data_IF_568757717480
#
_entry.id   IF_568757717480
#
_cell.length_a   1.000
_cell.length_b   1.000
_cell.length_c   1.000
_cell.angle_alpha   90.00
_cell.angle_beta   90.00
_cell.angle_gamma   90.00
#
_symmetry.space_group_name_H-M   'P 1'
#
loop_
_entity.id
_entity.type
_entity.pdbx_description
1 polymer ?
#
# COMPACT_ATOMS: atom_id res chain seq x y z
N UNK A 1 -5.71 3.69 -22.44
CA UNK A 1 -6.97 4.20 -23.07
C UNK A 1 -7.54 4.16 -21.77
N UNK A 2 -8.47 4.32 -21.93
CA UNK A 2 -9.47 4.78 -20.05
C UNK A 2 -9.80 4.03 -19.24
N UNK A 3 -9.20 3.84 -18.34
CA UNK A 3 -9.24 2.91 -17.06
C UNK A 3 -10.55 2.15 -16.64
N UNK A 4 -11.26 1.21 -17.14
CA UNK A 4 -12.58 0.85 -16.76
C UNK A 4 -12.88 0.33 -15.37
N UNK A 5 -13.07 1.01 -14.24
CA UNK A 5 -13.10 0.22 -13.23
C UNK A 5 -13.81 -0.89 -12.77
N UNK A 6 -14.66 -0.56 -14.12
CA UNK A 6 -16.20 -2.11 -13.77
C UNK A 6 -15.99 -3.08 -14.65
N UNK A 7 -14.83 -2.82 -15.58
CA UNK A 7 -14.38 -4.28 -16.18
C UNK A 7 -12.66 -3.94 -16.14
N UNK A 8 -12.11 -4.65 -15.21
CA UNK A 8 -10.75 -4.52 -14.66
C UNK A 8 -10.23 -5.47 -15.81
N UNK A 9 -9.02 -5.25 -16.04
CA UNK A 9 -8.24 -6.05 -17.38
C UNK A 9 -6.85 -5.34 -16.53
N UNK A 10 -6.09 -6.76 -16.25
CA UNK A 10 -4.83 -7.12 -15.79
C UNK A 10 -3.80 -6.32 -16.98
N UNK A 11 -3.07 -5.29 -16.33
CA UNK A 11 -1.68 -4.97 -17.53
C UNK A 11 -1.11 -5.30 -17.77
N UNK A 12 -0.96 -5.45 -19.45
CA UNK A 12 0.27 -6.14 -20.48
C UNK A 12 1.59 -5.96 -19.94
N UNK A 13 1.94 -5.04 -19.49
CA UNK A 13 3.14 -4.33 -19.35
C UNK A 13 4.17 -5.00 -18.48
N UNK A 14 5.15 -5.58 -19.30
CA UNK A 14 6.25 -6.15 -18.72
C UNK A 14 7.07 -5.47 -17.66
N UNK A 15 7.10 -6.78 -17.04
CA UNK A 15 7.53 -5.95 -15.74
C UNK A 15 9.28 -6.56 -16.13
N UNK A 16 10.10 -5.82 -16.50
CA UNK A 16 11.72 -5.80 -16.85
C UNK A 16 12.23 -6.17 -15.52
N UNK A 17 13.06 -7.01 -15.38
CA UNK A 17 14.22 -7.15 -13.90
C UNK A 17 15.67 -7.63 -14.24
N UNK A 18 16.72 -6.80 -13.88
CA UNK A 18 17.98 -7.50 -14.17
C UNK A 18 18.54 -6.67 -15.02
N UNK A 19 20.18 -6.83 -14.99
CA UNK A 19 20.65 -5.64 -16.02
C UNK A 19 20.66 -6.47 -17.63
N UNK A 20 20.23 -7.62 -17.67
CA UNK A 20 20.35 -8.11 -19.01
C UNK A 20 18.52 -7.79 -19.69
N UNK A 21 17.63 -7.18 -18.85
CA UNK A 21 16.49 -6.86 -19.31
C UNK A 21 16.21 -5.08 -19.41
N UNK A 22 17.20 -4.40 -20.00
CA UNK A 22 17.27 -3.43 -19.67
C UNK A 22 17.10 -2.83 -21.18
N UNK A 23 15.96 -1.78 -21.19
CA UNK A 23 15.77 -1.72 -22.54
C UNK A 23 16.38 -0.93 -23.37
N UNK A 24 16.43 -0.82 -24.92
CA UNK A 24 17.40 -0.49 -25.58
C UNK A 24 17.50 0.92 -25.49
N UNK A 25 16.18 1.97 -25.30
CA UNK A 25 16.22 3.05 -25.10
C UNK A 25 16.70 3.78 -24.06
N UNK A 26 17.51 2.89 -23.06
CA UNK A 26 17.66 3.35 -21.26
C UNK A 26 19.38 3.83 -22.23
N UNK A 27 19.50 5.03 -21.27
CA UNK A 27 21.38 5.53 -21.52
C UNK A 27 22.08 4.43 -20.88
N UNK A 28 23.25 3.91 -21.20
CA UNK A 28 23.93 2.90 -20.08
C UNK A 28 24.77 3.94 -19.20
N UNK A 29 24.98 5.19 -19.27
CA UNK A 29 25.28 6.26 -18.50
C UNK A 29 24.13 7.05 -17.40
N UNK A 30 22.90 6.46 -17.39
CA UNK A 30 21.98 6.18 -16.12
C UNK A 30 21.08 5.14 -15.69
N UNK A 31 21.87 3.88 -16.05
CA UNK A 31 21.69 2.52 -15.33
C UNK A 31 22.39 2.88 -14.27
N UNK A 32 21.47 2.09 -13.02
CA UNK A 32 21.71 2.38 -11.70
C UNK A 32 21.72 0.83 -11.21
N UNK A 33 22.65 -0.02 -9.98
CA UNK A 33 22.01 -1.06 -9.43
C UNK A 33 21.80 -0.23 -8.01
N UNK A 34 20.73 1.04 -7.10
CA UNK A 34 20.81 1.13 -6.18
C UNK A 34 20.84 0.86 -4.97
N UNK A 35 19.98 -0.43 -5.34
CA UNK A 35 19.64 -0.59 -3.95
C UNK A 35 18.23 0.00 -2.90
N UNK A 36 18.12 0.93 -3.22
CA UNK A 36 16.84 1.48 -2.87
C UNK A 36 15.55 0.68 -2.30
N UNK A 37 14.66 0.48 -1.30
CA UNK A 37 13.74 -0.38 -0.54
C UNK A 37 14.72 -1.82 -0.03
N UNK A 38 15.46 -2.03 -1.24
CA UNK A 38 15.74 -3.62 -0.28
C UNK A 38 17.59 -3.89 -0.48
N UNK A 39 17.73 -3.38 -0.56
CA UNK A 39 19.63 -3.37 -0.51
C UNK A 39 19.55 -3.53 1.64
N UNK A 40 20.90 -3.65 1.61
CA UNK A 40 21.11 -3.62 3.01
C UNK A 40 21.37 -2.12 3.81
N UNK A 41 22.46 -1.25 2.68
CA UNK A 41 22.73 0.04 3.01
C UNK A 41 21.26 0.56 3.26
N UNK A 42 20.12 0.86 2.62
CA UNK A 42 18.78 1.35 2.92
C UNK A 42 17.99 0.80 4.08
N UNK A 43 18.17 -0.59 4.19
CA UNK A 43 17.57 -1.36 5.37
C UNK A 43 18.09 -1.33 6.80
N UNK A 44 19.42 -0.48 6.99
CA UNK A 44 20.01 -0.45 8.07
C UNK A 44 19.39 0.85 8.30
N UNK A 45 19.54 2.11 7.21
CA UNK A 45 19.60 3.63 7.56
C UNK A 45 18.87 3.84 6.15
N UNK A 46 17.53 4.29 6.51
CA UNK A 46 16.90 4.59 5.05
C UNK A 46 17.04 6.00 5.15
N UNK A 47 17.36 6.79 6.19
CA UNK A 47 16.99 8.46 5.84
C UNK A 47 18.13 8.80 5.46
N UNK A 48 19.52 8.35 6.04
CA UNK A 48 20.94 8.73 5.38
C UNK A 48 21.01 7.94 4.15
N UNK A 49 20.73 7.02 3.45
CA UNK A 49 20.85 6.36 2.52
C UNK A 49 19.91 7.30 1.65
N UNK A 50 18.93 7.84 1.94
CA UNK A 50 17.89 8.76 1.14
C UNK A 50 18.68 10.24 0.53
N UNK A 51 19.41 10.67 2.21
CA UNK A 51 19.90 11.76 1.94
C UNK A 51 21.24 11.64 0.60
N UNK A 52 21.98 10.57 1.34
CA UNK A 52 23.31 10.47 0.13
C UNK A 52 22.88 9.86 -1.10
N UNK A 53 21.14 9.28 -1.60
CA UNK A 53 20.93 9.08 -3.00
C UNK A 53 21.05 10.27 -3.65
N UNK A 54 20.01 11.56 -3.23
CA UNK A 54 20.43 12.77 -3.27
C UNK A 54 21.08 13.55 -3.59
N UNK A 55 22.03 13.36 -3.32
CA UNK A 55 23.87 13.97 -3.33
C UNK A 55 24.43 12.91 -4.90
N UNK A 56 24.23 11.45 -4.36
CA UNK A 56 25.55 10.40 -5.30
C UNK A 56 24.60 10.31 -6.54
N UNK A 57 23.48 10.30 -6.91
CA UNK A 57 22.98 10.14 -8.10
C UNK A 57 22.10 11.04 -8.96
N UNK A 58 22.69 10.91 -10.05
CA UNK A 58 21.75 11.70 -11.29
C UNK A 58 19.88 11.87 -10.69
N UNK A 59 19.63 13.15 -10.66
CA UNK A 59 18.34 13.84 -10.28
C UNK A 59 16.89 12.40 -11.12
N UNK A 60 16.99 12.00 -12.17
CA UNK A 60 16.55 11.26 -12.98
C UNK A 60 17.51 10.01 -13.47
N UNK A 61 17.39 8.74 -12.87
CA UNK A 61 18.18 7.25 -13.68
C UNK A 61 17.09 5.81 -14.01
N UNK A 62 17.62 5.14 -14.25
CA UNK A 62 17.15 3.81 -14.30
C UNK A 62 17.80 2.90 -13.35
N UNK A 63 16.91 2.41 -12.46
CA UNK A 63 17.79 1.48 -11.22
C UNK A 63 17.09 -0.52 -11.68
N UNK A 64 17.94 -0.90 -11.58
CA UNK A 64 17.82 -2.14 -12.03
C UNK A 64 17.68 -2.64 -10.58
N UNK A 65 16.63 -3.64 -10.39
CA UNK A 65 16.58 -4.44 -9.04
C UNK A 65 15.66 -5.70 -8.86
N UNK A 66 15.38 -6.18 -8.03
CA UNK A 66 15.04 -7.45 -8.18
C UNK A 66 13.75 -7.68 -8.21
N UNK A 67 12.99 -6.53 -7.83
CA UNK A 67 11.47 -6.65 -7.80
C UNK A 67 10.85 -6.19 -8.75
N UNK A 68 11.87 -5.15 -10.03
CA UNK A 68 11.44 -4.39 -10.91
C UNK A 68 12.32 -3.45 -11.46
N UNK A 69 12.75 -3.20 -12.95
CA UNK A 69 13.59 -2.42 -13.26
C UNK A 69 12.45 -1.35 -13.29
N UNK A 70 12.87 0.39 -13.07
CA UNK A 70 11.87 1.45 -13.09
C UNK A 70 12.82 2.71 -13.44
N UNK A 71 12.56 3.78 -13.69
CA UNK A 71 12.75 5.53 -13.39
C UNK A 71 12.61 5.33 -12.47
N UNK A 72 13.36 6.12 -11.75
CA UNK A 72 13.78 7.02 -10.12
C UNK A 72 13.77 8.25 -11.01
N UNK A 73 12.93 9.40 -10.28
CA UNK A 73 13.32 10.87 -9.92
C UNK A 73 12.89 11.03 -8.70
N UNK A 74 14.07 11.28 -7.98
CA UNK A 74 14.90 11.81 -6.73
C UNK A 74 15.00 13.06 -6.65
N UNK A 75 14.61 13.96 -7.59
CA UNK A 75 14.49 15.59 -7.19
C UNK A 75 13.08 16.13 -6.85
N UNK A 76 12.67 16.98 -6.26
CA UNK A 76 11.43 17.14 -5.85
C UNK A 76 10.38 17.72 -6.91
N UNK A 77 11.04 18.93 -8.22
CA UNK A 77 10.33 19.19 -9.07
C UNK A 77 10.18 17.88 -10.22
N UNK A 78 10.58 17.13 -10.43
CA UNK A 78 10.75 15.91 -10.84
C UNK A 78 9.63 15.65 -10.46
N UNK A 79 10.05 14.84 -9.48
CA UNK A 79 8.69 14.17 -8.99
C UNK A 79 7.52 14.33 -8.70
N UNK A 80 7.09 15.85 -8.33
CA UNK A 80 6.08 16.62 -8.75
C UNK A 80 5.12 16.95 -9.53
N UNK A 81 6.39 16.83 -10.84
CA UNK A 81 6.03 16.46 -12.61
C UNK A 81 5.14 15.67 -12.60
N UNK A 82 5.76 14.37 -12.40
CA UNK A 82 5.66 13.24 -12.72
C UNK A 82 4.49 12.60 -11.60
N UNK A 83 3.37 13.23 -10.48
CA UNK A 83 2.54 13.11 -9.87
C UNK A 83 1.42 13.94 -10.24
N UNK A 84 2.11 14.99 -11.17
CA UNK A 84 0.65 15.91 -11.65
C UNK A 84 0.57 15.88 -12.91
N UNK A 85 0.95 14.66 -13.73
CA UNK A 85 0.48 14.42 -15.33
C UNK A 85 0.04 13.32 -15.31
N UNK A 86 -0.99 13.11 -14.96
CA UNK A 86 -1.48 11.53 -14.91
C UNK A 86 -1.60 11.41 -16.81
N UNK A 87 -2.14 12.17 -17.08
CA UNK A 87 -2.33 12.27 -18.99
C UNK A 87 -0.92 11.67 -19.78
N UNK A 88 0.45 11.59 -19.21
CA UNK A 88 1.72 10.77 -19.19
C UNK A 88 1.85 9.94 -18.64
N UNK A 89 1.75 9.88 -16.96
CA UNK A 89 2.17 8.75 -15.62
C UNK A 89 1.06 8.45 -15.30
N UNK A 90 0.51 7.78 -16.13
CA UNK A 90 -0.83 6.96 -15.48
C UNK A 90 -0.55 6.37 -14.22
N UNK A 91 -1.67 5.95 -13.41
CA UNK A 91 -1.64 4.91 -12.01
C UNK A 91 -2.16 3.83 -12.47
N UNK A 92 -2.08 3.29 -13.75
CA UNK A 92 -2.68 1.84 -14.24
C UNK A 92 -1.43 0.87 -13.73
N UNK A 93 -1.95 -0.20 -12.64
CA UNK A 93 -0.88 -1.19 -12.11
C UNK A 93 0.16 -0.63 -11.23
N UNK A 94 0.08 0.59 -10.59
CA UNK A 94 1.14 1.34 -9.91
C UNK A 94 1.80 0.53 -8.68
N UNK A 95 0.15 -0.11 -8.32
CA UNK A 95 0.68 -1.09 -7.10
C UNK A 95 1.02 -2.90 -7.46
N UNK A 96 2.48 -2.92 -6.54
CA UNK A 96 3.28 -3.70 -7.36
C UNK A 96 2.67 -5.06 -6.46
N UNK A 97 1.47 -5.47 -6.03
CA UNK A 97 1.21 -6.42 -5.46
C UNK A 97 0.58 -7.30 -6.70
N UNK A 98 1.46 -8.68 -6.74
CA UNK A 98 0.80 -9.64 -7.31
C UNK A 98 -0.62 -10.20 -6.98
N UNK A 99 -1.20 -10.51 -8.30
CA UNK A 99 -3.27 -10.70 -8.25
C UNK A 99 -3.13 -11.57 -9.45
N UNK A 100 -4.08 -12.32 -9.14
CA UNK A 100 -4.65 -13.42 -10.18
C UNK A 100 -5.40 -12.38 -11.26
N UNK A 101 -4.78 -13.17 -12.94
CA UNK A 101 -5.01 -12.46 -13.41
C UNK A 101 -6.44 -12.76 -14.36
N UNK A 102 -7.31 -13.87 -13.88
CA UNK A 102 -8.38 -14.26 -13.91
C UNK A 102 -9.25 -13.82 -12.91
N UNK A 103 -8.96 -13.45 -12.01
CA UNK A 103 -10.03 -11.94 -11.44
C UNK A 103 -9.48 -11.35 -10.78
N UNK A 104 -8.77 -10.34 -11.76
CA UNK A 104 -8.24 -9.24 -11.83
C UNK A 104 -9.38 -7.83 -10.83
N UNK A 105 -8.71 -7.17 -9.93
CA UNK A 105 -9.09 -5.80 -9.50
C UNK A 105 -8.45 -4.67 -9.74
N UNK A 106 -8.66 -3.51 -9.84
CA UNK A 106 -7.63 -2.38 -9.59
C UNK A 106 -7.80 -1.82 -8.12
N UNK A 107 -6.99 -1.75 -7.23
CA UNK A 107 -6.76 -1.03 -6.43
C UNK A 107 -7.05 0.61 -6.15
N UNK A 108 -8.74 0.88 -6.17
CA UNK A 108 -9.15 2.15 -6.64
C UNK A 108 -9.03 2.66 -5.00
N UNK A 109 -8.68 3.95 -4.75
CA UNK A 109 -8.66 4.60 -6.43
C UNK A 109 -7.12 4.89 -6.85
N UNK A 110 -6.26 4.31 -6.19
CA UNK A 110 -5.09 4.67 -6.31
C UNK A 110 -4.39 4.30 -7.67
N UNK A 111 -5.16 3.03 -8.58
CA UNK A 111 -4.39 2.82 -9.59
C UNK A 111 -5.39 2.96 -11.25
N UNK A 112 -6.53 4.00 -10.84
CA UNK A 112 -7.31 4.70 -11.77
C UNK A 112 -6.88 6.15 -12.17
N UNK A 113 -6.99 6.54 -12.97
CA UNK A 113 -6.61 8.03 -13.37
C UNK A 113 -8.19 8.67 -13.78
N UNK A 114 -8.04 10.36 -13.79
CA UNK A 114 -8.79 11.03 -14.30
C UNK A 114 -9.48 10.78 -15.54
N UNK A 115 -10.93 10.57 -15.77
CA UNK A 115 -11.81 11.47 -15.05
C UNK A 115 -12.58 10.38 -13.77
N UNK A 116 -11.97 9.38 -13.68
CA UNK A 116 -12.82 8.22 -12.93
C UNK A 116 -12.27 8.20 -11.61
N UNK A 117 -11.20 8.78 -11.47
CA UNK A 117 -10.35 8.58 -10.16
C UNK A 117 -11.42 9.93 -9.14
N UNK A 118 -11.65 10.90 -9.73
CA UNK A 118 -12.51 12.11 -8.71
C UNK A 118 -13.99 11.03 -8.26
N UNK A 119 -14.16 10.04 -9.52
CA UNK A 119 -15.71 9.52 -8.86
C UNK A 119 -15.98 8.73 -7.52
N UNK A 120 -14.65 8.11 -7.57
CA UNK A 120 -14.41 7.24 -6.56
C UNK A 120 -13.66 7.98 -5.43
N UNK A 121 -12.70 8.69 -5.35
CA UNK A 121 -12.54 9.73 -4.23
C UNK A 121 -14.01 10.30 -3.89
N UNK A 122 -15.04 10.57 -4.11
CA UNK A 122 -16.22 11.57 -3.47
C UNK A 122 -16.63 10.72 -2.85
N UNK A 123 -16.27 9.42 -2.85
CA UNK A 123 -17.26 8.55 -1.99
C UNK A 123 -16.30 7.89 -0.26
N UNK A 124 -15.06 8.11 -0.74
CA UNK A 124 -14.18 7.79 0.34
C UNK A 124 -13.40 9.12 1.16
N UNK A 125 -12.87 10.07 0.30
CA UNK A 125 -12.99 10.95 1.02
C UNK A 125 -13.64 11.76 2.37
N UNK A 126 -15.13 11.58 2.45
CA UNK A 126 -15.63 12.11 3.46
C UNK A 126 -15.11 11.53 4.70
N UNK A 127 -14.65 10.39 4.76
CA UNK A 127 -14.10 9.68 5.51
C UNK A 127 -13.21 10.22 6.19
N UNK A 128 -12.11 10.43 5.41
CA UNK A 128 -10.79 11.00 5.54
C UNK A 128 -11.11 12.56 5.62
N UNK A 129 -12.11 13.37 6.06
CA UNK A 129 -12.32 14.47 5.87
C UNK A 129 -11.49 15.01 7.65
N UNK A 130 -11.44 15.95 7.61
CA UNK A 130 -11.18 16.06 9.11
C UNK A 130 -11.80 16.50 10.09
N UNK A 131 -13.13 16.12 9.81
CA UNK A 131 -14.28 16.32 10.66
C UNK A 131 -15.00 14.51 10.70
N UNK A 132 -14.28 13.70 9.52
CA UNK A 132 -14.63 12.50 9.46
C UNK A 132 -13.81 11.44 10.27
N UNK A 133 -12.09 12.33 10.46
CA UNK A 133 -11.16 11.68 11.68
C UNK A 133 -11.55 11.86 12.79
N UNK A 134 -11.70 13.61 13.00
CA UNK A 134 -12.44 13.46 14.75
C UNK A 134 -13.57 13.21 14.98
N UNK A 135 -14.48 12.51 14.54
CA UNK A 135 -15.06 11.46 14.86
C UNK A 135 -14.45 10.19 15.00
N UNK A 136 -13.14 9.40 14.62
CA UNK A 136 -12.45 8.81 15.08
C UNK A 136 -11.88 9.03 15.96
N UNK A 137 -11.23 9.85 16.84
CA UNK A 137 -10.45 9.88 17.87
C UNK A 137 -10.74 9.33 18.43
N UNK A 138 -11.45 9.03 19.53
CA UNK A 138 -12.63 8.52 20.75
C UNK A 138 -12.20 7.03 20.38
N UNK A 139 -12.14 6.53 19.24
CA UNK A 139 -12.27 4.83 19.29
C UNK A 139 -10.59 4.94 18.87
N UNK A 140 -9.61 5.59 18.24
CA UNK A 140 -8.54 5.77 17.98
C UNK A 140 -7.98 5.47 19.31
N UNK A 141 -7.77 6.40 20.33
CA UNK A 141 -7.49 6.89 21.71
C UNK A 141 -8.22 5.57 22.47
N UNK A 142 -8.90 5.02 21.71
CA UNK A 142 -8.64 3.80 23.17
C UNK A 142 -8.50 2.53 22.52
N UNK A 143 -8.29 2.30 21.29
CA UNK A 143 -7.11 1.47 20.85
C UNK A 143 -6.05 1.58 21.33
N UNK A 144 -5.43 2.38 20.99
CA UNK A 144 -3.74 3.09 21.99
C UNK A 144 -3.78 2.27 22.98
N UNK A 145 -4.91 3.11 23.89
CA UNK A 145 -4.89 2.68 25.34
C UNK A 145 -5.21 1.29 25.26
N UNK A 146 -5.63 0.42 24.75
CA UNK A 146 -5.77 -1.08 24.78
C UNK A 146 -4.42 -1.75 24.66
N UNK A 147 -3.73 -1.24 23.73
CA UNK A 147 -2.28 -1.79 23.50
C UNK A 147 -1.23 -1.41 24.08
N UNK A 148 -1.28 -0.41 24.90
CA UNK A 148 -0.45 0.72 26.05
C UNK A 148 -0.70 -0.37 27.18
N UNK A 149 -1.98 -0.76 27.81
CA UNK A 149 -2.69 -1.65 28.92
C UNK A 149 -2.08 -2.82 28.97
N UNK A 150 -2.34 -3.67 27.84
CA UNK A 150 -1.22 -4.90 27.24
C UNK A 150 -0.02 -4.90 27.71
N UNK A 151 0.91 -3.65 27.27
CA UNK A 151 1.91 -3.61 27.34
C UNK A 151 2.50 -3.24 28.96
N UNK A 152 1.69 -2.65 29.49
CA UNK A 152 1.83 -2.55 31.01
C UNK A 152 1.58 -3.34 31.81
N UNK A 153 1.00 -4.58 31.22
CA UNK A 153 0.73 -5.67 32.17
C UNK A 153 1.55 -6.80 31.46
N UNK A 154 2.33 -6.69 30.45
CA UNK A 154 3.65 -7.50 30.52
C UNK A 154 4.75 -7.17 31.11
N UNK A 155 4.74 -5.94 31.38
CA UNK A 155 6.22 -4.99 31.68
C UNK A 155 6.31 -5.17 33.40
N UNK A 156 4.68 -5.68 34.15
CA UNK A 156 4.19 -5.71 35.41
C UNK A 156 4.77 -7.18 35.54
N UNK A 157 4.43 -8.29 34.56
CA UNK A 157 5.32 -9.64 34.36
C UNK A 157 6.85 -9.77 34.36
N UNK A 158 7.21 -8.27 34.37
CA UNK A 158 9.11 -8.58 34.39
C UNK A 158 9.24 -8.55 32.61
N UNK A 159 8.33 -8.56 31.83
CA UNK A 159 8.74 -9.18 30.69
C UNK A 159 9.14 -8.07 29.60
N UNK A 160 9.64 -7.84 28.57
CA UNK A 160 10.13 -6.61 27.79
C UNK A 160 8.81 -6.90 26.69
N UNK A 161 8.89 -5.86 25.89
CA UNK A 161 7.87 -5.18 25.14
C UNK A 161 8.79 -4.92 23.60
N UNK A 162 8.58 -5.32 22.45
CA UNK A 162 8.55 -4.83 21.17
C UNK A 162 7.99 -3.62 20.53
N UNK A 163 8.33 -2.60 20.59
CA UNK A 163 7.01 -1.72 19.72
C UNK A 163 6.78 -1.75 18.74
N UNK A 164 7.05 -2.57 17.86
CA UNK A 164 6.69 -2.89 17.04
C UNK A 164 5.62 -4.22 16.27
N UNK A 165 6.03 -4.89 17.14
CA UNK A 165 4.80 -5.86 17.30
C UNK A 165 3.89 -5.49 18.25
N UNK A 166 4.53 -5.28 19.60
CA UNK A 166 2.92 -5.15 20.35
C UNK A 166 2.67 -3.10 20.20
N UNK A 167 2.76 -2.63 19.71
CA UNK A 167 2.41 -1.18 19.83
C UNK A 167 2.19 -1.04 17.65
N UNK A 168 3.22 -0.51 17.19
CA UNK A 168 3.24 0.17 15.87
C UNK A 168 2.54 -1.07 14.82
N UNK A 169 2.06 -2.15 15.00
CA UNK A 169 1.86 -3.21 13.88
C UNK A 169 0.37 -3.04 14.16
N UNK A 170 -0.20 -3.69 15.57
CA UNK A 170 -1.76 -3.32 16.14
C UNK A 170 -2.28 -2.25 15.89
N UNK A 171 -1.62 -1.22 16.33
CA UNK A 171 -2.45 0.27 16.27
C UNK A 171 -3.11 0.46 14.84
N UNK A 172 -2.47 0.54 13.81
CA UNK A 172 -2.91 1.20 12.61
C UNK A 172 -3.59 -0.16 12.18
N UNK A 173 -3.10 -1.71 12.47
CA UNK A 173 -4.63 -2.71 11.99
C UNK A 173 -5.68 -2.10 12.71
N UNK A 174 -5.83 -2.18 13.82
CA UNK A 174 -7.43 -2.17 14.65
C UNK A 174 -7.95 -1.03 14.04
N UNK A 175 -7.18 0.21 14.03
CA UNK A 175 -8.02 1.72 13.31
C UNK A 175 -8.72 1.25 12.29
N UNK A 176 -7.91 0.32 11.14
CA UNK A 176 -8.30 -0.15 9.92
C UNK A 176 -9.64 -1.05 9.91
N UNK A 177 -9.56 -1.92 10.89
CA UNK A 177 -10.67 -2.74 11.21
C UNK A 177 -11.80 -2.30 11.77
N UNK A 178 -11.87 -1.17 12.24
CA UNK A 178 -12.78 -0.14 12.77
C UNK A 178 -13.61 0.76 11.64
N UNK A 179 -12.54 1.31 10.95
CA UNK A 179 -13.19 2.03 9.94
C UNK A 179 -13.77 1.47 8.63
N UNK A 180 -13.22 -0.18 8.54
CA UNK A 180 -13.56 -1.04 7.63
C UNK A 180 -15.01 -1.60 8.04
N UNK A 181 -15.50 -1.23 9.52
CA UNK A 181 -16.56 -2.05 10.12
C UNK A 181 -16.22 -3.83 10.53
N UNK A 182 -14.95 -3.98 10.44
CA UNK A 182 -14.61 -5.41 10.53
C UNK A 182 -14.54 -5.97 12.10
N UNK A 183 -14.03 -7.13 12.24
CA UNK A 183 -14.26 -7.81 13.27
C UNK A 183 -12.89 -7.51 14.11
N UNK A 184 -12.25 -7.15 15.39
CA UNK A 184 -11.01 -6.89 15.73
C UNK A 184 -10.47 -8.00 16.50
N UNK A 185 -10.93 -9.54 16.36
CA UNK A 185 -10.35 -10.46 16.72
C UNK A 185 -9.42 -10.67 15.26
N UNK A 186 -9.67 -10.18 13.95
CA UNK A 186 -9.19 -10.71 12.98
C UNK A 186 -7.77 -9.69 12.92
N UNK A 187 -7.14 -8.39 14.03
CA UNK A 187 -6.23 -8.23 14.20
C UNK A 187 -4.58 -8.60 13.76
N UNK A 188 -4.75 -9.61 14.67
CA UNK A 188 -3.33 -10.47 14.45
C UNK A 188 -3.36 -11.09 12.96
N UNK A 189 -4.21 -11.84 12.59
CA UNK A 189 -4.58 -12.46 10.92
C UNK A 189 -4.31 -11.13 9.93
N UNK A 190 -4.89 -10.08 9.97
CA UNK A 190 -4.32 -8.78 9.32
C UNK A 190 -3.04 -8.60 8.96
N UNK A 191 -2.58 -8.67 10.52
CA UNK A 191 -1.55 -7.47 11.29
C UNK A 191 -0.10 -8.44 9.92
N UNK A 192 -0.62 -9.91 10.28
CA UNK A 192 0.16 -11.04 9.50
C UNK A 192 0.24 -10.65 8.17
N UNK A 193 -1.02 -10.69 7.90
CA UNK A 193 -1.11 -10.49 5.91
C UNK A 193 0.14 -9.48 5.55
N UNK A 194 -0.75 -8.57 6.28
CA UNK A 194 0.15 -7.03 6.09
C UNK A 194 2.08 -7.41 5.95
N UNK A 195 1.95 -7.73 6.71
CA UNK A 195 3.56 -7.46 7.18
C UNK A 195 4.39 -8.48 5.97
N UNK A 196 3.43 -9.56 5.97
CA UNK A 196 4.04 -10.51 4.66
C UNK A 196 4.00 -9.85 3.49
N UNK A 197 2.71 -9.18 3.00
CA UNK A 197 2.56 -8.74 2.10
C UNK A 197 3.35 -7.61 1.31
N UNK A 198 3.52 -6.33 2.48
CA UNK A 198 4.45 -5.17 2.45
C UNK A 198 5.78 -5.48 2.27
N UNK A 199 6.46 -6.36 3.34
CA UNK A 199 7.76 -6.77 3.54
C UNK A 199 8.22 -7.86 2.79
N UNK A 200 8.06 -8.73 2.11
CA UNK A 200 8.16 -9.58 1.74
C UNK A 200 9.46 -9.47 0.56
N UNK A 201 10.25 -9.93 0.02
CA UNK A 201 11.15 -10.14 -1.38
C UNK A 201 10.79 -11.27 -2.20
N UNK A 202 9.47 -12.29 -1.41
CA UNK A 202 9.25 -12.93 -2.07
C UNK A 202 7.64 -12.94 -3.06
N UNK A 203 7.48 -12.71 -4.67
CA UNK A 203 6.04 -12.44 -4.84
C UNK A 203 5.30 -13.63 -4.58
N UNK A 204 5.99 -14.92 -4.57
CA UNK A 204 4.69 -16.40 -4.14
C UNK A 204 4.19 -15.96 -2.73
N UNK A 205 4.89 -15.24 -2.01
CA UNK A 205 4.14 -15.25 -0.66
C UNK A 205 3.34 -13.93 -0.58
N UNK A 206 4.03 -12.80 -1.18
CA UNK A 206 2.85 -11.72 -1.70
C UNK A 206 1.04 -11.96 -2.06
N UNK A 207 1.15 -12.41 -3.00
CA UNK A 207 0.46 -13.77 -3.96
C UNK A 207 -0.43 -14.35 -3.05
N UNK A 208 0.12 -14.89 -2.67
CA UNK A 208 -0.69 -15.86 -1.35
C UNK A 208 -1.55 -14.75 -0.29
N UNK A 209 -0.76 -13.74 0.54
CA UNK A 209 -1.77 -13.02 1.30
C UNK A 209 -2.46 -12.05 0.99
N UNK A 210 -2.30 -11.97 -0.34
CA UNK A 210 -3.27 -10.89 -1.89
C UNK A 210 -4.22 -11.77 -1.98
N UNK A 211 -4.25 -12.91 -1.89
CA UNK A 211 -5.62 -14.13 -2.40
C UNK A 211 -5.99 -13.96 -1.18
N UNK A 212 -5.62 -14.08 0.12
CA UNK A 212 -6.20 -13.94 1.46
C UNK A 212 -6.97 -13.07 1.83
N UNK A 213 -6.25 -11.73 1.64
CA UNK A 213 -6.77 -10.18 2.12
C UNK A 213 -7.89 -10.27 0.61
N UNK A 214 -8.30 -10.78 -0.26
CA UNK A 214 -8.99 -10.40 -1.67
C UNK A 214 -10.23 -11.71 -0.89
N UNK A 215 -10.16 -12.90 -0.56
CA UNK A 215 -11.12 -13.63 -0.24
C UNK A 215 -11.96 -13.14 0.63
N UNK A 216 -11.15 -13.19 2.08
CA UNK A 216 -11.60 -12.04 3.25
C UNK A 216 -12.50 -11.30 3.03
N UNK A 217 -12.37 -9.85 2.33
CA UNK A 217 -12.97 -9.02 1.93
C UNK A 217 -13.87 -9.08 0.92
N UNK A 218 -14.18 -9.94 -0.22
CA UNK A 218 -14.93 -10.63 -0.73
C UNK A 218 -16.52 -11.28 0.20
N UNK A 219 -15.92 -11.65 1.28
CA UNK A 219 -17.05 -12.41 2.13
C UNK A 219 -17.25 -11.84 2.75
N UNK A 220 -16.51 -10.38 3.17
CA UNK A 220 -17.16 -9.37 4.06
C UNK A 220 -18.02 -8.82 3.32
N UNK A 221 -18.22 -8.18 1.94
CA UNK A 221 -18.56 -7.29 1.22
C UNK A 221 -20.28 -8.45 1.02
N UNK A 222 -20.08 -9.26 0.68
CA UNK A 222 -21.57 -10.18 0.69
C UNK A 222 -22.07 -10.02 1.91
N UNK A 223 -21.63 -10.33 3.26
CA UNK A 223 -22.09 -10.27 4.45
C UNK A 223 -22.77 -8.37 5.07
N UNK A 224 -22.10 -7.55 4.25
CA UNK A 224 -22.66 -6.49 4.86
C UNK A 224 -23.42 -5.73 3.61
N UNK A 225 -23.85 -7.14 2.58
CA UNK A 225 -24.68 -6.32 1.60
C UNK A 225 -26.32 -6.76 2.66
N UNK A 226 -26.43 -8.10 3.21
CA UNK A 226 -27.10 -8.70 3.62
C UNK A 226 -27.26 -8.02 4.93
N UNK A 227 -26.49 -7.92 5.73
CA UNK A 227 -26.46 -7.01 7.59
C UNK A 227 -25.61 -5.76 6.95
N UNK A 228 -26.18 -4.49 6.83
CA UNK A 228 -25.54 -3.19 6.39
C UNK A 228 -25.28 -2.89 8.07
N UNK A 229 -24.21 -2.04 7.85
CA UNK A 229 -23.80 -1.17 9.29
C UNK A 229 -23.23 0.31 8.67
N UNK A 230 -22.81 0.91 9.55
CA UNK A 230 -22.21 2.15 9.36
C UNK A 230 -20.68 2.18 9.08
N UNK A 231 -19.83 1.01 8.63
CA UNK A 231 -18.98 0.52 8.49
C UNK A 231 -18.34 1.15 6.45
N UNK A 232 -17.10 1.33 6.32
CA UNK A 232 -16.76 1.23 4.94
C UNK A 232 -17.37 0.77 4.09
N UNK A 233 -16.91 -0.90 3.79
CA UNK A 233 -17.67 -1.84 3.61
C UNK A 233 -19.28 -1.88 3.43
N UNK A 234 -20.04 -1.45 4.60
CA UNK A 234 -21.10 -1.15 4.14
C UNK A 234 -21.79 0.16 3.21
N UNK A 235 -21.20 0.73 3.00
CA UNK A 235 -21.41 2.50 2.28
C UNK A 235 -22.24 2.29 0.96
N UNK A 236 -23.02 2.55 1.25
CA UNK A 236 -24.23 2.19 0.03
C UNK A 236 -23.86 3.05 -1.37
N UNK A 237 -22.81 4.38 -1.39
CA UNK A 237 -22.45 5.15 -2.14
C UNK A 237 -20.86 4.51 -2.74
N UNK A 238 -20.56 2.99 -2.32
CA UNK A 238 -19.89 2.34 -2.93
C UNK A 238 -20.38 1.50 -4.04
N UNK A 239 -21.83 1.07 -3.60
CA UNK A 239 -22.43 0.21 -4.99
C UNK A 239 -22.84 1.03 -6.30
N UNK A 240 -22.36 0.86 -7.44
CA UNK A 240 -22.17 0.79 -9.05
C UNK A 240 -23.78 1.46 -9.78
#
# INVERSE_FOLDING_TARGET
>A
MPIDAANPVAPVFPRHVGMDQVPAHVPPELIRQSGLTFGPDFLANPHDFMAALHEKQPPIYYDVSPMGNMWHLIKHEDALFGLRHPDVFSNEGATPFPRDPDDYFYFIPIEIDPPHHRKYRNIVDPVFSPQGVLKLEGQIRQRANDLIDAIDAKVAARETCEYTEDYGRPLPVSVFLDIMGLPQDMRDEFVDWAVKLLHSNDRAIMAEQMGKITAYLKSAIEDKKANPDDGVVSCRRLQP
#
